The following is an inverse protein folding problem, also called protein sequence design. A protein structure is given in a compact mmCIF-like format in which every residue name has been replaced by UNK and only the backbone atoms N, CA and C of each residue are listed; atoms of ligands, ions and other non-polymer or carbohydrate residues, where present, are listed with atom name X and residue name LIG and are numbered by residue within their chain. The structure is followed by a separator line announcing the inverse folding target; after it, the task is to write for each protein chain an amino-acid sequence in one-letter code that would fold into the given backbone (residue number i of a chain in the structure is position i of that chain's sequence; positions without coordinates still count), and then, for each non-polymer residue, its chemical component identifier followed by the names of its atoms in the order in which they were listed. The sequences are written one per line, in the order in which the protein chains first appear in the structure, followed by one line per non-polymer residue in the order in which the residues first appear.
data_IF_545140082574
#
_entry.id   IF_545140082574
#
_cell.length_a   1.000
_cell.length_b   1.000
_cell.length_c   1.000
_cell.angle_alpha   90.00
_cell.angle_beta   90.00
_cell.angle_gamma   90.00
#
_symmetry.space_group_name_H-M   'P 1'
#
loop_
_entity.id
_entity.type
_entity.pdbx_description
1 polymer ?
#
# COMPACT_ATOMS: atom_id res chain seq x y z
N UNK A 1 -27.86 71.90 20.09
CA UNK A 1 -27.33 70.83 19.17
C UNK A 1 -26.76 69.83 19.62
N UNK A 2 -26.92 68.26 18.91
CA UNK A 2 -26.78 67.36 20.17
C UNK A 2 -25.68 66.59 19.45
N UNK A 3 -24.14 66.25 19.85
CA UNK A 3 -23.50 65.55 19.48
C UNK A 3 -23.59 64.29 19.09
N UNK A 4 -23.46 63.38 18.43
CA UNK A 4 -23.85 62.04 18.02
C UNK A 4 -22.16 61.61 17.84
N UNK A 5 -21.94 60.75 19.16
CA UNK A 5 -20.56 60.68 19.37
C UNK A 5 -20.71 58.96 19.13
N UNK A 6 -20.45 58.26 18.02
CA UNK A 6 -20.12 56.99 17.76
C UNK A 6 -19.31 56.51 18.23
N UNK A 7 -19.27 55.76 19.23
CA UNK A 7 -18.34 54.49 19.75
C UNK A 7 -17.56 53.72 18.63
N UNK A 8 -16.79 53.90 18.01
CA UNK A 8 -15.94 52.61 17.14
C UNK A 8 -15.53 51.44 18.20
N UNK A 9 -16.69 50.34 17.87
CA UNK A 9 -15.83 49.25 18.43
C UNK A 9 -15.07 48.67 18.59
N UNK A 10 -13.64 49.00 18.88
CA UNK A 10 -12.68 48.23 19.04
C UNK A 10 -12.47 46.92 19.20
N UNK A 11 -12.42 46.37 17.79
CA UNK A 11 -11.94 44.33 18.05
C UNK A 11 -10.91 43.99 19.01
N UNK A 12 -10.69 43.63 19.34
CA UNK A 12 -9.84 43.32 20.84
C UNK A 12 -9.46 42.09 20.68
N UNK A 13 -10.20 41.21 19.83
CA UNK A 13 -10.36 39.63 20.26
C UNK A 13 -9.02 39.11 18.70
N UNK A 14 -8.50 39.55 18.12
CA UNK A 14 -7.47 39.40 16.88
C UNK A 14 -6.39 38.47 17.38
N UNK A 15 -5.42 38.75 18.31
CA UNK A 15 -4.68 37.91 18.47
C UNK A 15 -5.13 36.58 19.48
N UNK A 16 -5.77 36.39 20.37
CA UNK A 16 -6.42 35.15 20.98
C UNK A 16 -7.10 34.37 19.76
N UNK A 17 -7.94 34.65 18.66
CA UNK A 17 -8.13 34.40 17.80
C UNK A 17 -7.28 33.87 16.88
N UNK A 18 -5.98 34.44 16.56
CA UNK A 18 -5.35 33.91 15.43
C UNK A 18 -4.26 32.46 16.65
N UNK A 19 -4.46 32.87 17.83
CA UNK A 19 -3.63 31.74 18.46
C UNK A 19 -4.05 30.26 18.74
N UNK A 20 -5.45 30.36 18.84
CA UNK A 20 -6.60 29.30 18.67
C UNK A 20 -6.68 28.86 17.27
N UNK A 21 -6.86 29.56 16.16
CA UNK A 21 -6.46 29.32 15.20
C UNK A 21 -5.30 27.91 14.78
N UNK A 22 -3.75 28.84 14.69
CA UNK A 22 -3.14 28.32 14.50
C UNK A 22 -2.83 27.27 15.89
N UNK A 23 -3.40 26.84 16.44
CA UNK A 23 -3.14 25.70 17.66
C UNK A 23 -4.36 24.72 16.81
N UNK A 24 -5.49 24.73 16.26
CA UNK A 24 -6.30 23.81 15.96
C UNK A 24 -5.56 23.60 14.77
N UNK A 25 -4.88 24.24 13.77
CA UNK A 25 -4.26 24.30 12.58
C UNK A 25 -3.26 23.05 12.72
N UNK A 26 -2.46 23.31 13.79
CA UNK A 26 -1.43 22.19 14.26
C UNK A 26 -2.01 20.91 14.92
N UNK A 27 -2.75 20.99 15.37
CA UNK A 27 -3.90 19.49 15.86
C UNK A 27 -4.17 18.94 14.91
N UNK A 28 -4.73 19.18 13.64
CA UNK A 28 -5.36 18.88 12.54
C UNK A 28 -4.02 18.41 11.29
N UNK A 29 -2.83 19.30 10.99
CA UNK A 29 -1.43 18.84 10.84
C UNK A 29 -0.78 17.34 11.42
N UNK A 30 -1.15 16.87 13.01
CA UNK A 30 -0.37 16.26 13.75
C UNK A 30 -1.47 14.89 13.22
N UNK A 31 -2.87 15.31 13.00
CA UNK A 31 -3.64 14.03 12.89
C UNK A 31 -3.61 13.62 11.09
N UNK A 32 -2.73 14.24 9.98
CA UNK A 32 -3.10 14.29 9.05
C UNK A 32 -2.28 13.64 8.52
N UNK A 33 -0.77 13.87 8.85
CA UNK A 33 0.67 12.88 8.71
C UNK A 33 0.62 11.55 9.17
N UNK A 34 -0.09 11.16 10.23
CA UNK A 34 -0.32 9.90 10.45
C UNK A 34 -0.76 8.87 9.26
N UNK A 35 -2.27 9.70 8.63
CA UNK A 35 -3.15 8.92 7.90
C UNK A 35 -2.17 8.84 6.59
N UNK A 36 -1.16 9.38 5.93
CA UNK A 36 -0.70 9.53 4.74
C UNK A 36 0.24 8.24 4.59
N UNK A 37 0.65 7.76 5.80
CA UNK A 37 2.13 6.63 5.85
C UNK A 37 1.05 5.36 5.37
N UNK A 38 -0.11 5.39 6.03
CA UNK A 38 -1.55 4.03 6.25
C UNK A 38 -1.61 4.00 4.58
N UNK A 39 -2.54 5.24 3.98
CA UNK A 39 -2.33 5.53 2.20
C UNK A 39 -1.41 4.97 1.80
N UNK A 40 -0.41 5.20 1.94
CA UNK A 40 0.45 4.77 0.89
C UNK A 40 0.75 3.04 1.11
N UNK A 41 1.35 2.66 2.48
CA UNK A 41 1.09 1.00 2.39
C UNK A 41 -0.30 0.44 1.83
N UNK A 42 -1.44 1.41 1.79
CA UNK A 42 -2.51 0.50 1.17
C UNK A 42 -2.32 0.58 -0.69
N UNK A 43 -2.01 1.84 -0.90
CA UNK A 43 -1.90 1.96 -2.09
C UNK A 43 -0.61 0.72 -2.57
N UNK A 44 0.59 0.55 -2.31
CA UNK A 44 1.44 -0.55 -2.06
C UNK A 44 0.83 -1.86 -2.02
N UNK A 45 0.25 -2.62 -1.19
CA UNK A 45 0.00 -3.43 -1.09
C UNK A 45 -1.20 -3.80 -2.06
N UNK A 46 -2.10 -2.80 -3.03
CA UNK A 46 -3.22 -2.77 -3.46
C UNK A 46 -2.61 -3.59 -5.09
N UNK A 47 -1.34 -2.61 -5.26
CA UNK A 47 -0.68 -2.95 -6.40
C UNK A 47 -0.16 -4.06 -6.81
N UNK A 48 0.59 -4.49 -5.60
CA UNK A 48 1.03 -6.05 -5.10
C UNK A 48 -0.16 -6.96 -5.59
N UNK A 49 -1.23 -7.17 -4.89
CA UNK A 49 -2.56 -7.85 -5.07
C UNK A 49 -2.84 -8.05 -6.76
N UNK A 50 -2.82 -6.92 -7.63
CA UNK A 50 -3.09 -7.00 -8.88
C UNK A 50 -1.69 -7.61 -9.70
N UNK A 51 -0.84 -7.58 -8.86
CA UNK A 51 0.35 -7.67 -9.78
C UNK A 51 0.04 -10.02 -9.44
N UNK A 52 0.40 -9.81 -7.99
CA UNK A 52 -0.06 -11.28 -8.21
C UNK A 52 -1.28 -12.59 -8.49
N UNK A 53 -2.42 -11.35 -8.78
CA UNK A 53 -3.33 -11.77 -9.53
C UNK A 53 -3.45 -12.15 -10.98
N UNK A 54 -2.76 -11.24 -11.65
CA UNK A 54 -2.07 -11.87 -12.93
C UNK A 54 -0.74 -12.52 -13.00
N UNK A 55 0.45 -12.67 -12.05
CA UNK A 55 1.00 -13.85 -11.75
C UNK A 55 0.06 -15.22 -11.91
N UNK A 56 -0.75 -15.40 -11.39
CA UNK A 56 -1.92 -16.52 -10.55
C UNK A 56 -2.18 -16.97 -11.76
N UNK A 57 -2.71 -15.83 -12.49
CA UNK A 57 -4.13 -16.36 -13.79
C UNK A 57 -3.12 -17.05 -14.56
N UNK A 58 -1.98 -16.43 -15.03
CA UNK A 58 -0.52 -16.34 -15.40
C UNK A 58 -0.25 -18.24 -15.55
N UNK A 59 -0.08 -18.65 -14.43
CA UNK A 59 0.34 -19.75 -13.91
C UNK A 59 -1.11 -20.83 -14.45
N UNK A 60 -2.06 -20.70 -13.76
CA UNK A 60 -3.09 -20.89 -14.29
C UNK A 60 -3.55 -21.36 -15.57
N UNK A 61 -3.16 -20.48 -16.64
CA UNK A 61 -3.13 -20.57 -18.29
C UNK A 61 -2.12 -21.21 -18.55
N UNK A 62 -0.74 -21.29 -18.26
CA UNK A 62 0.06 -22.14 -18.36
C UNK A 62 0.32 -23.99 -18.28
N UNK A 63 -0.30 -24.29 -17.14
CA UNK A 63 -0.54 -25.29 -16.31
C UNK A 63 -1.98 -25.77 -17.30
N UNK A 64 -2.83 -25.34 -17.62
CA UNK A 64 -4.13 -25.42 -18.29
C UNK A 64 -3.42 -25.60 -20.06
N UNK A 65 -2.70 -25.45 -21.11
CA UNK A 65 -2.08 -25.76 -21.73
C UNK A 65 -1.10 -26.73 -21.66
N UNK A 66 -0.31 -27.04 -20.64
CA UNK A 66 0.60 -28.01 -19.96
C UNK A 66 0.11 -28.95 -19.29
N UNK A 67 -1.05 -29.38 -19.34
CA UNK A 67 -1.79 -30.91 -18.53
C UNK A 67 -0.23 -31.99 -17.90
N UNK A 68 0.78 -31.75 -17.91
CA UNK A 68 2.05 -33.02 -17.93
C UNK A 68 2.79 -32.19 -16.88
N UNK A 69 2.92 -31.27 -16.99
CA UNK A 69 3.81 -29.74 -16.07
C UNK A 69 2.82 -30.22 -14.39
N UNK A 70 3.60 -30.20 -13.44
CA UNK A 70 3.37 -29.56 -12.21
C UNK A 70 3.70 -28.15 -11.95
N UNK A 71 2.82 -27.54 -10.65
CA UNK A 71 3.58 -26.40 -10.54
C UNK A 71 4.84 -26.47 -10.08
N UNK A 72 5.34 -27.34 -9.60
CA UNK A 72 6.88 -26.91 -9.16
C UNK A 72 8.23 -26.90 -10.38
N UNK A 73 7.49 -27.24 -11.46
CA UNK A 73 8.30 -26.90 -12.92
C UNK A 73 7.78 -25.40 -13.31
N UNK A 74 7.37 -24.87 -12.82
CA UNK A 74 7.29 -23.29 -12.69
C UNK A 74 8.12 -22.15 -12.61
N UNK A 75 8.78 -21.30 -13.55
CA UNK A 75 9.76 -20.60 -13.86
C UNK A 75 8.87 -19.25 -14.49
N UNK A 76 9.86 -18.16 -14.03
CA UNK A 76 9.27 -16.73 -14.64
C UNK A 76 8.79 -17.06 -16.04
N UNK A 77 10.28 -17.47 -16.70
CA UNK A 77 10.69 -17.38 -18.18
C UNK A 77 8.99 -18.09 -18.76
N UNK A 78 8.53 -19.26 -18.17
CA UNK A 78 7.31 -20.18 -18.70
C UNK A 78 5.84 -19.40 -18.68
N UNK A 79 5.66 -18.20 -17.36
CA UNK A 79 4.66 -17.33 -17.54
C UNK A 79 4.39 -16.03 -18.12
N UNK A 80 5.93 -15.47 -17.89
CA UNK A 80 5.93 -13.97 -18.55
C UNK A 80 4.96 -14.51 -19.87
N UNK A 81 5.04 -15.03 -20.94
CA UNK A 81 4.19 -14.79 -22.44
C UNK A 81 3.06 -15.23 -21.68
N UNK A 82 1.99 -15.78 -20.70
CA UNK A 82 0.38 -15.31 -20.53
C UNK A 82 0.30 -14.77 -19.23
N UNK A 83 1.36 -13.64 -19.12
CA UNK A 83 0.98 -12.33 -18.96
C UNK A 83 0.16 -11.24 -19.77
N UNK A 84 -0.86 -10.52 -18.79
CA UNK A 84 -1.46 -9.93 -20.12
C UNK A 84 -0.94 -8.63 -20.63
N UNK A 85 0.27 -8.24 -20.37
CA UNK A 85 1.19 -7.45 -21.13
C UNK A 85 2.52 -7.60 -21.86
N UNK A 86 2.65 -8.84 -21.36
CA UNK A 86 4.00 -9.58 -21.93
C UNK A 86 5.24 -9.12 -21.28
N UNK A 87 4.91 -8.38 -20.56
CA UNK A 87 5.69 -7.42 -20.00
C UNK A 87 6.79 -8.66 -18.58
N UNK A 88 7.76 -7.90 -18.45
CA UNK A 88 9.20 -8.64 -17.60
C UNK A 88 8.10 -8.72 -16.44
N UNK A 89 8.73 -9.86 -15.94
CA UNK A 89 8.11 -10.49 -14.43
C UNK A 89 7.81 -9.14 -13.81
N UNK A 90 7.15 -9.38 -12.94
CA UNK A 90 6.72 -8.15 -11.65
C UNK A 90 7.54 -8.11 -10.51
N UNK A 91 8.12 -6.75 -9.60
CA UNK A 91 9.11 -6.26 -9.00
C UNK A 91 8.10 -6.26 -7.87
N UNK A 92 7.97 -6.78 -6.84
CA UNK A 92 7.57 -6.75 -5.56
C UNK A 92 8.33 -5.88 -4.44
N UNK A 93 8.05 -4.84 -3.88
CA UNK A 93 8.24 -3.94 -3.24
C UNK A 93 8.32 -3.70 -1.52
N UNK A 94 8.23 -4.06 -0.26
CA UNK A 94 7.99 -3.65 0.45
C UNK A 94 7.62 -2.03 0.88
N UNK A 95 7.30 -1.93 2.46
CA UNK A 95 6.83 -0.26 2.06
C UNK A 95 8.49 0.48 2.74
N UNK A 96 9.54 -0.45 2.77
CA UNK A 96 10.59 0.48 2.68
C UNK A 96 11.63 0.14 1.36
N UNK A 97 10.56 -0.06 0.31
CA UNK A 97 11.32 0.08 -1.24
C UNK A 97 12.29 -1.07 -1.36
N UNK A 98 12.31 -2.09 -0.60
CA UNK A 98 12.84 -3.40 -0.72
C UNK A 98 12.11 -4.26 -1.45
N UNK A 99 13.16 -5.65 -2.38
CA UNK A 99 12.51 -5.88 -3.34
C UNK A 99 12.20 -7.22 -1.98
N UNK A 100 11.05 -7.42 -3.19
CA UNK A 100 10.40 -9.21 -1.95
C UNK A 100 10.45 -9.88 -3.20
N UNK A 101 10.87 -10.97 -3.07
CA UNK A 101 11.01 -12.51 -4.26
C UNK A 101 9.43 -12.93 -4.00
N UNK A 102 9.32 -13.39 -5.24
CA UNK A 102 7.85 -14.29 -5.61
C UNK A 102 8.07 -15.65 -5.74
N UNK A 103 7.68 -16.59 -4.56
CA UNK A 103 7.44 -18.03 -5.20
C UNK A 103 6.35 -18.42 -5.88
N UNK A 104 6.61 -19.03 -7.13
CA UNK A 104 6.03 -19.27 -8.06
C UNK A 104 5.95 -20.66 -8.15
N UNK A 105 6.20 -21.61 -7.26
CA UNK A 105 6.53 -23.40 -7.13
C UNK A 105 5.44 -23.24 -6.62
N UNK A 106 4.49 -22.36 -5.64
CA UNK A 106 3.26 -22.60 -5.24
C UNK A 106 2.04 -22.01 -5.99
N UNK A 107 0.97 -22.45 -5.99
CA UNK A 107 -0.14 -22.17 -6.34
C UNK A 107 -1.48 -21.90 -4.79
N UNK A 108 -2.04 -20.97 -4.64
CA UNK A 108 -1.33 -19.44 -5.13
C UNK A 108 -0.14 -18.99 -5.09
N UNK A 109 0.71 -18.35 -5.71
CA UNK A 109 1.87 -17.71 -5.70
C UNK A 109 1.73 -16.94 -4.43
N UNK A 110 2.45 -16.79 -4.00
CA UNK A 110 3.32 -15.88 -2.58
C UNK A 110 4.38 -14.94 -2.50
N UNK A 111 4.52 -14.07 -1.55
CA UNK A 111 5.77 -13.29 -1.96
C UNK A 111 6.04 -13.80 -0.34
N UNK A 112 7.89 -14.06 -0.86
CA UNK A 112 8.79 -14.51 0.19
C UNK A 112 9.74 -13.17 0.42
N UNK A 113 9.91 -12.75 1.26
CA UNK A 113 11.33 -11.61 1.95
C UNK A 113 10.97 -10.60 2.87
N UNK A 114 11.10 -11.43 4.14
CA UNK A 114 12.47 -10.61 5.14
C UNK A 114 12.67 -11.70 6.09
N UNK A 115 14.02 -11.59 6.00
CA UNK A 115 14.45 -12.38 7.54
C UNK A 115 14.75 -11.63 8.68
N UNK A 116 14.19 -11.52 9.90
CA UNK A 116 14.73 -11.24 11.23
C UNK A 116 14.39 -9.64 10.89
N UNK A 117 13.27 -9.27 11.66
CA UNK A 117 13.58 -8.13 12.89
C UNK A 117 11.82 -7.53 12.99
N UNK A 118 10.90 -7.91 13.98
CA UNK A 118 9.89 -7.49 14.65
C UNK A 118 9.13 -6.78 14.16
N UNK A 119 8.02 -7.42 14.23
CA UNK A 119 6.74 -7.10 14.93
C UNK A 119 5.51 -7.88 14.40
N UNK A 120 5.27 -8.82 15.15
CA UNK A 120 3.82 -9.41 16.34
C UNK A 120 2.88 -9.47 15.17
N UNK A 121 2.72 -10.00 13.82
CA UNK A 121 1.56 -10.08 13.36
C UNK A 121 2.00 -11.41 12.28
N UNK A 122 3.14 -11.76 12.04
CA UNK A 122 3.96 -12.83 11.13
C UNK A 122 4.17 -13.99 11.72
N UNK A 123 3.65 -15.08 12.21
CA UNK A 123 3.94 -16.49 12.50
C UNK A 123 4.35 -17.56 11.12
N UNK A 124 4.78 -16.83 10.37
CA UNK A 124 5.28 -17.32 9.10
C UNK A 124 5.16 -16.11 8.13
N UNK A 125 7.14 -16.09 7.79
CA UNK A 125 7.30 -15.31 6.77
C UNK A 125 6.97 -14.74 5.07
N UNK A 126 5.41 -15.47 4.83
CA UNK A 126 4.92 -15.39 3.79
C UNK A 126 3.90 -14.13 3.82
N UNK A 127 4.07 -13.01 2.82
CA UNK A 127 2.83 -12.66 3.08
C UNK A 127 2.03 -13.14 1.92
N UNK A 128 0.82 -13.25 2.50
CA UNK A 128 -0.22 -14.08 1.31
C UNK A 128 -1.35 -12.96 1.64
N UNK A 129 -1.57 -12.07 0.14
CA UNK A 129 -2.65 -11.27 0.65
C UNK A 129 -4.12 -11.79 -0.42
N UNK A 130 -3.87 -13.40 -0.59
CA UNK A 130 -5.27 -14.03 -0.91
C UNK A 130 -5.52 -15.40 0.06
N UNK A 131 -5.15 -14.74 1.40
CA UNK A 131 -5.51 -16.00 2.69
C UNK A 131 -6.56 -14.94 3.01
N UNK A 132 -8.02 -15.57 2.70
CA UNK A 132 -9.32 -14.94 3.32
C UNK A 132 -9.05 -15.64 4.93
N UNK A 133 -9.17 -14.43 5.75
CA UNK A 133 -9.46 -14.53 7.07
C UNK A 133 -10.35 -16.50 7.86
#
# INVERSE_FOLDING_TARGET
MKNIQTRSTKSGTTLIEMTIVIMVILIIMGVATMSMNQYRDWATKQEAIEDLRSVHMSQKAYLADNPTKGPSTLTEALITPYMPNQASFPTFKDKDDKPLEVTITTVPPTLSGHPTGGSDDMEDGQWNPLAND
#
